data_IF_960189317253
#
_entry.id   IF_960189317253
#
_cell.length_a   1.000
_cell.length_b   1.000
_cell.length_c   1.000
_cell.angle_alpha   90.00
_cell.angle_beta   90.00
_cell.angle_gamma   90.00
#
_symmetry.space_group_name_H-M   'P 1'
#
loop_
_entity.id
_entity.type
_entity.pdbx_description
1 polymer ?
#
# COMPACT_ATOMS: atom_id res chain seq x y z
N UNK A 1 -15.38 -9.50 -30.18
CA UNK A 1 -14.92 -10.37 -29.59
C UNK A 1 -15.83 -11.02 -28.80
N UNK A 2 -15.85 -12.43 -28.53
CA UNK A 2 -17.00 -12.52 -27.46
C UNK A 2 -16.47 -12.73 -26.15
N UNK A 3 -16.69 -11.57 -25.36
CA UNK A 3 -16.53 -11.81 -23.80
C UNK A 3 -17.43 -12.75 -23.32
N UNK A 4 -18.50 -13.42 -23.65
CA UNK A 4 -19.83 -14.21 -22.93
C UNK A 4 -18.78 -15.64 -22.91
N UNK A 5 -18.08 -15.98 -23.73
CA UNK A 5 -17.45 -17.38 -24.40
C UNK A 5 -15.98 -17.07 -22.84
N UNK A 6 -15.43 -16.62 -23.33
CA UNK A 6 -13.92 -15.73 -22.81
C UNK A 6 -14.01 -16.11 -21.06
N UNK A 7 -15.22 -15.60 -20.15
CA UNK A 7 -15.68 -15.70 -18.82
C UNK A 7 -16.33 -17.23 -18.63
N UNK A 8 -17.00 -17.78 -19.28
CA UNK A 8 -17.01 -19.41 -18.98
C UNK A 8 -15.99 -20.55 -19.43
N UNK A 9 -14.81 -19.54 -20.08
CA UNK A 9 -13.44 -20.26 -20.27
C UNK A 9 -12.67 -20.18 -18.72
N UNK A 10 -12.96 -19.34 -18.12
CA UNK A 10 -12.35 -18.43 -17.44
C UNK A 10 -12.87 -19.78 -16.03
N UNK A 11 -14.25 -19.56 -16.00
CA UNK A 11 -14.94 -20.16 -14.96
C UNK A 11 -14.59 -21.66 -14.70
N UNK A 12 -14.68 -22.34 -16.07
CA UNK A 12 -14.19 -23.71 -16.58
C UNK A 12 -12.81 -23.88 -16.04
N UNK A 13 -12.03 -23.28 -16.47
CA UNK A 13 -10.23 -23.17 -16.13
C UNK A 13 -10.38 -23.30 -14.42
N UNK A 14 -11.01 -22.20 -14.29
CA UNK A 14 -11.22 -22.29 -12.46
C UNK A 14 -11.33 -23.93 -11.97
N UNK A 15 -12.18 -24.10 -12.06
CA UNK A 15 -12.77 -25.67 -11.78
C UNK A 15 -12.00 -26.42 -12.36
N UNK A 16 -11.21 -26.80 -13.23
CA UNK A 16 -10.34 -27.58 -13.55
C UNK A 16 -8.67 -27.35 -12.67
N UNK A 17 -8.32 -26.67 -11.96
CA UNK A 17 -7.39 -25.83 -11.57
C UNK A 17 -6.70 -25.35 -12.25
N UNK A 18 -6.61 -25.19 -13.34
CA UNK A 18 -6.06 -24.40 -14.32
C UNK A 18 -5.80 -22.85 -14.61
N UNK A 19 -5.30 -22.31 -13.18
CA UNK A 19 -5.26 -21.33 -12.86
C UNK A 19 -4.61 -19.91 -13.40
N UNK A 20 -3.47 -20.28 -14.37
CA UNK A 20 -3.30 -19.18 -15.12
C UNK A 20 -4.16 -18.87 -16.68
N UNK A 21 -4.93 -19.80 -17.02
CA UNK A 21 -6.04 -19.53 -18.09
C UNK A 21 -7.25 -19.18 -17.36
N UNK A 22 -7.26 -19.03 -16.42
CA UNK A 22 -8.74 -18.82 -15.36
C UNK A 22 -7.93 -17.00 -15.72
N UNK A 23 -7.28 -16.54 -14.98
CA UNK A 23 -6.37 -15.36 -14.81
C UNK A 23 -6.25 -14.42 -15.60
N UNK A 24 -5.98 -15.48 -17.02
CA UNK A 24 -5.80 -14.18 -18.30
C UNK A 24 -7.45 -14.43 -18.84
N UNK A 25 -7.96 -14.93 -18.47
CA UNK A 25 -10.28 -15.12 -18.96
C UNK A 25 -10.51 -14.11 -17.99
N UNK A 26 -10.64 -13.82 -16.91
CA UNK A 26 -10.55 -12.91 -16.05
C UNK A 26 -10.45 -11.46 -16.35
N UNK A 27 -8.69 -11.15 -16.77
CA UNK A 27 -8.07 -10.29 -17.21
C UNK A 27 -8.71 -9.65 -18.34
N UNK A 28 -8.98 -10.37 -19.26
CA UNK A 28 -8.90 -10.09 -20.74
C UNK A 28 -10.48 -9.81 -20.50
N UNK A 29 -11.30 -10.03 -20.03
CA UNK A 29 -12.83 -9.37 -19.62
C UNK A 29 -13.24 -8.33 -19.06
N UNK A 30 -12.01 -7.67 -18.39
CA UNK A 30 -12.05 -6.62 -17.27
C UNK A 30 -12.27 -7.20 -15.65
N UNK A 31 -12.26 -8.46 -15.54
CA UNK A 31 -13.17 -9.02 -14.33
C UNK A 31 -11.78 -8.79 -13.07
N UNK A 32 -11.30 -8.00 -12.28
CA UNK A 32 -10.17 -7.60 -12.35
C UNK A 32 -10.11 -8.32 -10.22
N UNK A 33 -11.73 -8.03 -9.96
CA UNK A 33 -11.95 -8.50 -8.46
C UNK A 33 -11.77 -10.13 -8.59
N UNK A 34 -12.44 -10.90 -9.44
CA UNK A 34 -11.87 -12.20 -9.76
C UNK A 34 -10.61 -12.64 -10.26
N UNK A 35 -9.66 -11.92 -10.45
CA UNK A 35 -8.17 -11.72 -10.75
C UNK A 35 -7.88 -12.11 -9.22
N UNK A 36 -8.00 -11.03 -8.65
CA UNK A 36 -7.37 -10.56 -7.04
C UNK A 36 -7.95 -12.33 -6.30
N UNK A 37 -9.13 -12.79 -6.39
CA UNK A 37 -9.71 -13.49 -5.67
C UNK A 37 -9.32 -14.87 -6.24
N UNK A 38 -8.35 -15.13 -7.22
CA UNK A 38 -7.67 -16.61 -7.89
C UNK A 38 -6.43 -16.15 -7.28
N UNK A 39 -5.86 -14.86 -7.21
CA UNK A 39 -4.25 -14.93 -6.70
C UNK A 39 -4.27 -15.56 -5.29
N UNK A 40 -5.08 -15.16 -4.14
CA UNK A 40 -5.26 -15.12 -2.81
C UNK A 40 -5.84 -16.86 -3.07
N UNK A 41 -6.96 -16.98 -3.15
CA UNK A 41 -6.80 -18.62 -3.15
C UNK A 41 -5.78 -19.72 -4.20
N UNK A 42 -4.94 -19.23 -4.57
CA UNK A 42 -3.61 -19.89 -4.93
C UNK A 42 -2.72 -19.48 -4.45
N UNK A 43 -2.85 -19.05 -2.76
CA UNK A 43 -1.85 -18.42 -1.81
C UNK A 43 -0.17 -18.02 -2.54
N UNK A 44 -0.55 -16.87 -3.49
CA UNK A 44 -0.45 -15.89 -4.22
C UNK A 44 -0.41 -14.31 -3.60
N UNK A 45 -0.47 -14.34 -2.00
CA UNK A 45 -0.57 -13.35 -1.71
C UNK A 45 0.26 -11.83 -2.12
N UNK A 46 1.61 -12.42 -2.29
CA UNK A 46 2.30 -10.98 -2.48
C UNK A 46 2.11 -10.48 -3.84
N UNK A 47 2.12 -11.75 -4.73
CA UNK A 47 1.45 -11.02 -6.09
C UNK A 47 0.05 -10.06 -6.52
N UNK A 48 -0.86 -10.59 -5.43
CA UNK A 48 -2.31 -10.04 -5.13
C UNK A 48 -2.36 -8.61 -4.79
N UNK A 49 -0.89 -8.43 -3.46
CA UNK A 49 -0.70 -7.18 -3.06
C UNK A 49 -0.14 -6.18 -3.88
N UNK A 50 0.40 -6.54 -5.36
CA UNK A 50 1.35 -5.36 -5.91
C UNK A 50 0.21 -5.56 -7.21
N UNK A 51 -0.84 -6.94 -7.79
CA UNK A 51 -2.13 -6.47 -8.48
C UNK A 51 -3.52 -5.14 -7.60
N UNK A 52 -3.75 -5.83 -6.56
CA UNK A 52 -3.96 -4.73 -5.83
C UNK A 52 -3.81 -3.23 -6.09
N UNK A 53 -2.46 -3.42 -5.64
CA UNK A 53 -1.53 -1.51 -5.65
C UNK A 53 -2.21 -1.01 -7.16
N UNK A 54 -2.13 -1.59 -8.28
CA UNK A 54 -1.98 -1.62 -9.63
C UNK A 54 -3.42 -1.10 -10.10
N UNK A 55 -4.27 -2.34 -10.28
CA UNK A 55 -5.75 -2.39 -10.51
C UNK A 55 -7.06 -1.55 -9.60
N UNK A 56 -6.66 -2.47 -8.47
CA UNK A 56 -7.78 -2.21 -7.46
C UNK A 56 -7.33 -1.57 -6.06
N UNK A 57 -6.56 -0.64 -6.15
CA UNK A 57 -6.37 0.33 -4.70
C UNK A 57 -7.14 0.44 -3.74
N UNK A 58 -8.62 0.12 -3.62
CA UNK A 58 -9.22 0.52 -2.65
C UNK A 58 -9.13 -1.20 -1.96
N UNK A 59 -8.57 -2.43 -2.64
CA UNK A 59 -8.75 -3.39 -1.77
C UNK A 59 -7.23 -3.92 -1.36
N UNK A 60 -6.18 -2.87 -1.79
CA UNK A 60 -5.12 -2.74 -0.97
C UNK A 60 -4.82 -3.10 0.58
N UNK A 61 -5.54 -2.29 0.98
CA UNK A 61 -5.48 -2.59 3.24
C UNK A 61 -5.64 -4.65 3.40
N UNK A 62 -6.80 -4.65 2.54
CA UNK A 62 -7.13 -5.94 2.81
C UNK A 62 -6.21 -7.10 2.49
N UNK A 63 -5.70 -6.88 1.50
CA UNK A 63 -4.27 -7.99 1.03
C UNK A 63 -3.17 -7.90 1.57
N UNK A 64 -3.47 -6.56 1.61
CA UNK A 64 -1.57 -6.49 2.49
C UNK A 64 -2.07 -6.45 4.04
N UNK A 65 -3.45 -6.89 4.49
CA UNK A 65 -3.58 -7.43 6.04
C UNK A 65 -3.09 -9.32 5.79
N UNK A 66 -4.17 -9.80 4.52
CA UNK A 66 -4.01 -11.06 4.82
C UNK A 66 -2.01 -11.49 4.27
N UNK A 67 -1.70 -10.66 3.46
CA UNK A 67 -0.06 -11.07 3.36
C UNK A 67 0.53 -10.85 4.69
N UNK A 68 0.53 -10.31 5.60
CA UNK A 68 0.86 -9.74 7.25
C UNK A 68 0.99 -10.84 7.95
N UNK A 69 -0.40 -12.02 7.77
CA UNK A 69 -0.66 -12.80 8.25
C UNK A 69 -0.16 -14.26 7.64
N UNK A 70 0.24 -14.59 6.63
CA UNK A 70 0.52 -14.95 5.59
C UNK A 70 2.41 -15.27 5.80
N UNK A 71 2.61 -14.38 5.92
CA UNK A 71 4.13 -14.11 6.11
C UNK A 71 4.81 -14.16 7.29
N UNK A 72 4.18 -14.23 8.43
CA UNK A 72 4.49 -14.21 9.97
C UNK A 72 5.10 -12.95 10.57
N UNK A 73 5.18 -12.74 11.60
CA UNK A 73 5.65 -11.77 12.73
C UNK A 73 6.67 -11.02 12.16
N UNK A 74 7.62 -11.51 11.52
CA UNK A 74 8.98 -10.51 10.72
C UNK A 74 8.92 -10.03 9.84
N UNK A 75 8.18 -10.00 8.90
CA UNK A 75 7.71 -10.05 7.59
C UNK A 75 6.68 -9.12 7.63
N UNK A 76 5.75 -9.51 8.84
CA UNK A 76 4.28 -8.52 8.50
C UNK A 76 4.70 -7.30 9.30
N UNK A 77 5.46 -7.09 10.39
CA UNK A 77 5.75 -5.99 10.66
C UNK A 77 6.22 -4.91 9.77
N UNK A 78 7.55 -5.39 8.74
CA UNK A 78 7.45 -4.88 7.76
C UNK A 78 6.84 -4.19 6.91
N UNK A 79 5.92 -4.71 6.78
CA UNK A 79 4.81 -4.74 6.06
C UNK A 79 3.50 -3.44 6.66
N UNK A 80 3.82 -1.87 5.59
CA UNK A 80 2.74 -1.25 5.88
C UNK A 80 1.24 -1.33 5.73
N UNK A 81 0.35 -0.92 6.28
CA UNK A 81 -1.10 -1.01 5.89
C UNK A 81 -1.12 0.55 5.57
N UNK A 82 -1.62 0.18 4.52
CA UNK A 82 -2.28 1.77 3.61
C UNK A 82 -3.26 2.65 4.42
N UNK A 83 -4.37 1.75 5.29
CA UNK A 83 -4.93 2.71 6.01
C UNK A 83 -4.83 3.44 7.14
N UNK A 84 -3.24 2.32 7.50
CA UNK A 84 -2.67 2.51 9.13
C UNK A 84 -1.86 3.73 8.85
N UNK A 85 -1.14 3.70 8.00
CA UNK A 85 0.19 4.66 7.55
C UNK A 85 -0.54 5.53 6.05
N UNK A 86 -1.00 6.05 6.02
CA UNK A 86 -1.52 6.73 4.96
C UNK A 86 0.15 8.31 4.34
N UNK A 87 0.78 8.40 5.02
CA UNK A 87 1.78 9.62 4.65
C UNK A 87 3.07 8.24 3.66
N UNK A 88 3.05 7.31 4.09
CA UNK A 88 3.94 6.28 2.99
C UNK A 88 3.08 5.73 1.92
N UNK A 89 2.08 5.85 1.63
CA UNK A 89 1.46 5.80 0.32
C UNK A 89 0.79 7.52 -0.53
N UNK A 90 1.95 8.03 -0.57
CA UNK A 90 1.10 9.17 -1.37
C UNK A 90 0.64 8.86 -3.06
N UNK A 91 -0.42 9.85 -2.73
CA UNK A 91 -1.26 9.61 -4.48
C UNK A 91 -2.08 8.51 -4.10
N UNK A 92 -2.54 7.42 -3.07
CA UNK A 92 -3.44 6.21 -3.35
C UNK A 92 -4.82 7.28 -3.39
N UNK A 93 -4.83 8.22 -2.03
CA UNK A 93 -6.30 8.61 -2.44
C UNK A 93 -6.61 8.90 -3.79
N UNK A 94 -5.92 10.11 -4.64
CA UNK A 94 -6.14 9.52 -6.09
C UNK A 94 -6.38 8.75 -7.09
N UNK A 95 -5.52 7.34 -6.25
CA UNK A 95 -5.93 6.20 -6.90
C UNK A 95 -6.60 5.09 -6.89
N UNK A 96 -7.28 5.66 -6.19
CA UNK A 96 -8.58 4.67 -5.58
C UNK A 96 -10.04 5.95 -6.07
N UNK A 97 -9.92 6.92 -5.99
CA UNK A 97 -10.83 7.82 -7.00
C UNK A 97 -10.80 7.96 -8.47
N UNK A 98 -9.20 7.63 -8.88
CA UNK A 98 -9.44 7.00 -9.81
C UNK A 98 -9.84 6.37 -10.81
N UNK A 99 -10.04 4.64 -9.99
CA UNK A 99 -10.63 3.66 -10.22
C UNK A 99 -12.12 3.70 -10.03
N UNK A 100 -12.83 4.56 -9.19
CA UNK A 100 -13.94 4.73 -8.87
C UNK A 100 -14.61 5.61 -10.54
N UNK A 101 -13.58 6.06 -11.06
CA UNK A 101 -13.79 7.06 -12.28
C UNK A 101 -13.57 6.24 -13.33
N UNK A 102 -12.93 6.06 -13.42
CA UNK A 102 -12.49 4.48 -14.36
C UNK A 102 -13.96 3.13 -14.47
N UNK A 103 -14.60 2.65 -13.54
CA UNK A 103 -15.02 1.89 -13.40
C UNK A 103 -16.67 2.70 -13.79
N UNK A 104 -16.94 3.54 -13.65
CA UNK A 104 -18.41 4.61 -14.24
C UNK A 104 -18.18 4.63 -15.85
N UNK A 105 -17.09 4.71 -16.08
CA UNK A 105 -16.36 5.20 -17.73
C UNK A 105 -16.11 3.57 -18.34
N UNK A 106 -15.86 2.55 -18.11
CA UNK A 106 -15.90 1.47 -18.26
C UNK A 106 -16.96 0.82 -19.13
N UNK A 107 -16.95 1.04 -20.22
CA UNK A 107 -17.64 0.40 -21.43
C UNK A 107 -16.61 -0.78 -22.44
N UNK A 108 -17.59 -1.60 -23.08
CA UNK A 108 -17.02 -2.67 -24.36
C UNK A 108 -17.02 -1.01 -25.57
N UNK A 109 -15.68 -1.19 -26.23
CA UNK A 109 -15.77 -0.30 -27.05
C UNK A 109 -16.08 -1.37 -28.14
N UNK A 110 -16.77 -1.11 -29.49
CA UNK A 110 -16.84 -1.43 -30.39
C UNK A 110 -15.30 -1.76 -31.38
N UNK A 111 -15.40 -2.81 -32.43
CA UNK A 111 -14.01 -3.28 -32.56
C UNK A 111 -13.59 -1.85 -33.57
N UNK A 112 -14.42 -1.60 -34.40
CA UNK A 112 -15.01 -0.53 -35.18
C UNK A 112 -13.96 0.76 -35.19
N UNK A 113 -14.15 1.13 -33.49
CA UNK A 113 -14.02 2.50 -33.04
C UNK A 113 -12.41 2.67 -32.45
N UNK A 114 -11.83 1.05 -32.76
CA UNK A 114 -10.35 1.11 -32.88
C UNK A 114 -9.47 2.00 -33.52
N UNK A 115 -9.52 2.79 -34.00
CA UNK A 115 -8.82 3.76 -34.94
C UNK A 115 -9.00 5.26 -34.47
N UNK A 116 -9.85 5.47 -33.81
CA UNK A 116 -10.59 6.72 -32.92
C UNK A 116 -10.33 6.38 -31.25
N UNK A 117 -9.55 5.39 -31.04
CA UNK A 117 -9.56 4.90 -29.08
C UNK A 117 -7.75 5.51 -29.01
N UNK A 118 -7.17 6.45 -28.12
CA UNK A 118 -5.75 6.77 -28.06
C UNK A 118 -5.53 5.48 -27.47
N UNK A 119 -4.03 5.48 -27.63
CA UNK A 119 -3.59 4.49 -27.47
C UNK A 119 -2.91 4.66 -25.29
N UNK A 120 -2.75 3.38 -25.17
CA UNK A 120 -2.20 3.51 -23.51
C UNK A 120 -1.45 4.13 -23.27
N UNK A 121 -0.24 4.50 -24.09
CA UNK A 121 0.66 5.01 -23.35
C UNK A 121 0.80 6.46 -23.90
N UNK A 122 -0.71 7.24 -24.25
CA UNK A 122 -1.01 8.19 -23.79
C UNK A 122 -2.02 8.74 -23.17
N UNK A 123 -2.41 7.76 -22.80
CA UNK A 123 -3.53 7.99 -21.35
C UNK A 123 -3.10 8.04 -20.29
N UNK A 124 -3.54 9.31 -19.54
CA UNK A 124 -3.11 9.39 -17.84
C UNK A 124 -4.56 9.34 -17.59
N UNK A 125 -4.82 8.61 -16.66
CA UNK A 125 -6.49 8.13 -16.04
C UNK A 125 -5.77 9.10 -14.87
N UNK A 126 -5.20 9.68 -14.10
CA UNK A 126 -5.06 10.00 -12.56
C UNK A 126 -5.47 11.74 -13.44
N UNK A 127 -5.02 12.27 -14.62
CA UNK A 127 -5.14 13.32 -15.05
C UNK A 127 -6.80 13.59 -15.71
N UNK A 128 -7.23 12.71 -16.61
CA UNK A 128 -8.51 12.62 -16.76
C UNK A 128 -9.54 12.44 -15.74
N UNK A 129 -9.12 12.22 -14.91
CA UNK A 129 -9.91 12.15 -13.45
C UNK A 129 -9.73 13.59 -12.46
N UNK A 130 -9.05 14.28 -11.95
CA UNK A 130 -8.27 15.38 -11.83
C UNK A 130 -9.42 16.53 -12.88
N UNK A 131 -9.25 16.78 -14.35
CA UNK A 131 -10.07 17.66 -15.09
C UNK A 131 -11.68 16.88 -15.23
N UNK A 132 -11.86 15.91 -15.27
CA UNK A 132 -13.36 15.53 -14.66
C UNK A 132 -14.33 16.18 -13.09
N UNK A 133 -13.10 16.38 -11.94
CA UNK A 133 -13.48 16.72 -11.05
C UNK A 133 -13.67 18.12 -11.14
N UNK A 134 -12.79 18.82 -11.72
CA UNK A 134 -12.57 19.91 -11.87
C UNK A 134 -13.72 20.81 -13.06
N UNK A 135 -14.26 19.93 -13.83
CA UNK A 135 -15.54 20.30 -14.63
C UNK A 135 -16.66 20.13 -14.07
N UNK A 136 -17.08 19.18 -12.54
CA UNK A 136 -17.87 19.16 -11.81
C UNK A 136 -19.02 17.80 -12.82
N UNK A 137 -17.98 16.98 -13.48
CA UNK A 137 -18.67 15.91 -14.42
C UNK A 137 -18.40 14.54 -13.44
N UNK A 138 -17.47 14.56 -12.24
CA UNK A 138 -17.38 13.39 -11.54
C UNK A 138 -17.29 14.08 -10.32
N UNK A 139 -17.93 13.39 -9.42
CA UNK A 139 -17.88 13.59 -8.08
C UNK A 139 -17.56 12.24 -7.37
N UNK A 140 -16.79 12.39 -6.46
CA UNK A 140 -16.08 11.17 -5.70
C UNK A 140 -16.94 11.17 -4.07
N UNK A 141 -17.94 10.48 -3.82
CA UNK A 141 -18.42 10.29 -2.67
C UNK A 141 -17.44 9.28 -1.73
N UNK A 142 -16.83 10.62 -1.14
CA UNK A 142 -16.36 9.61 0.31
C UNK A 142 -17.49 9.09 1.49
N UNK A 143 -17.95 7.87 1.49
CA UNK A 143 -18.50 7.35 2.73
C UNK A 143 -17.85 7.47 3.96
N UNK A 144 -16.97 8.92 4.20
CA UNK A 144 -16.44 9.63 5.47
C UNK A 144 -16.92 11.06 5.47
N UNK A 145 -18.02 11.52 5.14
CA UNK A 145 -18.85 12.85 5.67
C UNK A 145 -19.76 12.69 6.42
N UNK A 146 -19.30 12.15 7.33
CA UNK A 146 -19.67 12.52 8.78
C UNK A 146 -18.99 12.21 9.77
N UNK A 147 -17.59 12.31 9.55
CA UNK A 147 -17.12 12.71 10.88
C UNK A 147 -17.45 14.50 10.95
N UNK A 148 -17.95 15.29 11.23
CA UNK A 148 -18.43 16.62 11.71
C UNK A 148 -16.95 16.65 12.03
N UNK A 149 -15.73 17.81 11.61
CA UNK A 149 -14.98 17.99 11.54
C UNK A 149 -15.37 18.92 13.48
N UNK A 150 -15.48 18.65 14.88
CA UNK A 150 -15.65 19.11 15.59
C UNK A 150 -15.30 20.89 15.84
N UNK A 151 -15.59 21.79 15.03
CA UNK A 151 -15.24 23.16 15.54
C UNK A 151 -14.44 22.85 17.17
N UNK A 152 -13.07 22.80 17.18
CA UNK A 152 -12.25 23.01 18.47
C UNK A 152 -12.74 24.66 19.09
N UNK A 153 -13.61 24.73 20.37
CA UNK A 153 -13.70 26.37 20.45
C UNK A 153 -12.88 27.00 20.94
N UNK A 154 -12.70 28.52 19.94
CA UNK A 154 -11.63 29.19 20.41
C UNK A 154 -11.98 29.60 22.05
N UNK A 155 -10.46 29.92 22.73
CA UNK A 155 -10.31 30.30 23.77
C UNK A 155 -11.08 31.02 24.41
N UNK A 156 -11.19 30.17 25.45
CA UNK A 156 -11.61 31.07 27.49
C UNK A 156 -10.52 32.40 27.23
N UNK A 157 -10.53 33.60 28.14
CA UNK A 157 -9.81 34.68 28.70
C UNK A 157 -8.72 34.16 29.61
N UNK A 158 -7.51 35.50 29.48
CA UNK A 158 -6.72 34.73 29.65
C UNK A 158 -6.47 34.95 31.89
N UNK A 159 -5.64 33.76 32.40
CA UNK A 159 -5.26 34.19 33.55
C UNK A 159 -3.64 33.49 33.41
N UNK A 160 -2.88 34.15 33.56
CA UNK A 160 -1.08 34.17 33.76
C UNK A 160 -1.09 34.79 35.04
N UNK A 161 -1.23 33.95 36.31
CA UNK A 161 0.19 34.33 37.22
C UNK A 161 0.25 33.75 37.72
N UNK A 162 1.53 32.38 37.48
CA UNK A 162 2.32 32.31 38.12
C UNK A 162 3.22 30.87 37.63
N UNK A 163 4.21 31.05 37.81
CA UNK A 163 5.32 29.86 37.69
C UNK A 163 5.61 29.42 36.21
N UNK A 164 6.43 29.38 35.09
CA UNK A 164 7.14 28.70 34.71
C UNK A 164 8.23 28.04 35.09
N UNK A 165 8.38 27.18 35.05
CA UNK A 165 9.27 26.11 35.27
C UNK A 165 10.05 25.91 34.04
N UNK A 166 10.98 27.10 34.19
CA UNK A 166 12.55 27.11 33.41
C UNK A 166 13.57 25.47 33.60
N UNK A 167 13.15 24.47 32.51
CA UNK A 167 14.07 22.88 32.44
C UNK A 167 15.34 23.68 32.39
N UNK A 168 16.22 23.60 33.43
CA UNK A 168 18.05 23.97 33.20
C UNK A 168 18.20 22.66 32.19
N UNK A 169 19.25 23.16 31.57
CA UNK A 169 19.74 22.31 30.20
C UNK A 169 20.81 21.98 30.40
N UNK A 170 21.56 22.03 31.43
CA UNK A 170 22.67 21.46 32.72
C UNK A 170 22.14 20.20 33.44
N UNK A 171 21.08 20.66 33.93
CA UNK A 171 20.38 19.23 34.37
C UNK A 171 19.96 18.42 33.77
N UNK A 172 19.53 18.77 32.60
CA UNK A 172 19.32 17.53 31.41
C UNK A 172 20.72 16.98 31.17
N UNK A 173 21.78 17.35 30.58
CA UNK A 173 22.68 16.81 30.28
C UNK A 173 23.54 15.93 31.17
N UNK A 174 23.55 16.48 32.78
CA UNK A 174 23.60 16.03 33.67
C UNK A 174 22.65 14.15 33.84
N UNK A 175 21.41 14.03 33.68
CA UNK A 175 20.70 13.21 33.42
C UNK A 175 21.07 12.59 32.40
N UNK A 176 21.38 12.59 31.00
CA UNK A 176 22.07 12.30 29.99
C UNK A 176 23.11 11.54 30.19
N UNK A 177 24.14 12.23 30.84
CA UNK A 177 25.59 11.87 30.86
C UNK A 177 25.40 10.39 31.99
N UNK A 178 25.26 10.52 33.27
CA UNK A 178 24.56 9.15 34.25
C UNK A 178 23.79 7.98 33.65
N UNK A 179 22.85 8.23 32.49
CA UNK A 179 22.64 7.17 31.79
C UNK A 179 23.61 6.46 31.07
N UNK A 180 24.23 7.97 30.03
CA UNK A 180 25.51 6.83 29.31
C UNK A 180 26.29 6.23 30.06
N UNK A 181 27.21 6.52 31.32
CA UNK A 181 27.30 5.75 32.12
C UNK A 181 27.38 4.34 32.89
N UNK A 182 25.43 4.13 32.90
CA UNK A 182 25.32 3.12 33.06
C UNK A 182 24.96 1.90 31.45
N UNK A 183 25.51 2.56 30.42
CA UNK A 183 25.55 1.52 29.13
C UNK A 183 27.31 1.02 28.98
N UNK A 184 27.73 1.23 30.23
CA UNK A 184 29.48 0.06 30.34
C UNK A 184 28.69 -1.16 29.98
N UNK A 185 28.92 -1.15 28.55
CA UNK A 185 29.01 -2.87 28.05
C UNK A 185 30.37 -3.31 28.69
N UNK A 186 30.29 -4.62 29.10
CA UNK A 186 31.53 -5.62 29.42
C UNK A 186 32.28 -6.03 28.49
N UNK A 187 33.26 -4.95 27.78
CA UNK A 187 34.25 -5.28 27.13
C UNK A 187 35.00 -6.44 27.20
N UNK A 188 34.79 -7.71 27.75
CA UNK A 188 35.69 -8.68 28.10
C UNK A 188 36.03 -9.20 26.64
N UNK A 189 36.25 -8.76 25.38
CA UNK A 189 36.23 -9.49 24.04
C UNK A 189 37.79 -8.82 24.29
N UNK A 190 39.03 -9.65 24.44
CA UNK A 190 40.60 -10.02 24.08
C UNK A 190 40.66 -9.71 22.77
N UNK A 191 41.32 -8.55 22.15
CA UNK A 191 41.68 -8.44 20.99
C UNK A 191 42.52 -9.21 20.32
N UNK A 192 43.56 -10.25 21.46
CA UNK A 192 44.15 -11.00 20.74
C UNK A 192 43.94 -12.47 20.81
N UNK A 193 42.62 -12.79 20.49
CA UNK A 193 41.88 -14.15 20.40
C UNK A 193 42.12 -14.23 19.13
N UNK A 194 42.21 -13.57 18.32
CA UNK A 194 41.77 -13.63 16.37
C UNK A 194 43.07 -13.64 15.89
N UNK A 195 43.96 -14.90 16.35
CA UNK A 195 45.27 -15.62 15.22
C UNK A 195 44.42 -16.42 14.63
N UNK A 196 43.88 -15.79 13.52
CA UNK A 196 43.66 -16.69 12.52
C UNK A 196 44.62 -17.32 11.85
N UNK A 197 45.33 -18.56 11.67
CA UNK A 197 46.53 -18.65 11.10
C UNK A 197 46.06 -18.70 9.87
N UNK A 198 46.51 -18.05 8.52
CA UNK A 198 46.14 -17.77 7.10
C UNK A 198 46.92 -19.11 5.93
N UNK A 199 47.80 -19.80 6.86
CA UNK A 199 48.25 -20.99 6.52
C UNK A 199 46.96 -22.21 5.96
N UNK A 200 45.30 -22.29 6.39
CA UNK A 200 44.83 -23.41 5.81
C UNK A 200 44.15 -22.84 5.09
N UNK A 201 43.69 -21.66 4.23
CA UNK A 201 43.37 -20.97 3.45
C UNK A 201 43.60 -21.32 1.33
N UNK A 202 44.68 -22.21 2.19
CA UNK A 202 45.87 -22.60 0.52
C UNK A 202 46.42 -24.01 0.93
N UNK A 203 45.46 -24.85 1.19
CA UNK A 203 45.93 -26.24 0.68
C UNK A 203 44.71 -26.91 -0.20
N UNK A 204 44.43 -27.03 -1.28
CA UNK A 204 44.32 -27.75 -2.66
C UNK A 204 42.82 -28.30 -2.64
#
# INVERSE_FOLDING_TARGET
>A
GNAKLIREVGNEAENQGRNNVAFLSYFLTGNLKDCLELLIKTNRVPEAAFFARTYLPNEMSRVVGLWKEAAGEKIGQSLADPAQYDNLFPGLKDAVKTQHFLEKQSHPIPAAAAASVPGNHDRNPMEEMHAAEAAGTFLYATQEEDSEFVDAPQQPPPLSASARVTIDQAQLERELELDLEKVRIEDNVDPNDLNLDEEELLAD
#
